data_IF_219930989787
#
_entry.id   IF_219930989787
#
_cell.length_a   1.000
_cell.length_b   1.000
_cell.length_c   1.000
_cell.angle_alpha   90.00
_cell.angle_beta   90.00
_cell.angle_gamma   90.00
#
_symmetry.space_group_name_H-M   'P 1'
#
loop_
_entity.id
_entity.type
_entity.pdbx_description
1 polymer ?
#
# COMPACT_ATOMS: atom_id res chain seq x y z
N UNK A 1 13.13 17.86 19.70
CA UNK A 1 12.64 18.17 18.46
C UNK A 1 11.72 16.84 18.37
N UNK A 2 10.71 16.77 18.45
CA UNK A 2 9.79 16.30 18.02
C UNK A 2 9.90 16.08 16.29
N UNK A 3 10.17 14.78 16.00
CA UNK A 3 10.40 14.44 14.74
C UNK A 3 9.34 14.47 13.71
N UNK A 4 8.84 15.03 12.83
CA UNK A 4 7.87 14.75 12.23
C UNK A 4 5.95 14.99 12.93
N UNK A 5 5.62 15.17 14.03
CA UNK A 5 3.97 15.24 14.48
C UNK A 5 3.92 13.59 14.82
N UNK A 6 4.64 12.65 15.01
CA UNK A 6 4.26 11.45 14.99
C UNK A 6 3.94 11.11 16.39
N UNK A 7 3.02 10.92 17.03
CA UNK A 7 2.48 10.55 18.36
C UNK A 7 3.62 9.16 18.18
N UNK A 8 3.83 9.37 19.48
CA UNK A 8 5.00 7.93 19.86
C UNK A 8 4.72 7.41 21.40
N UNK A 9 4.64 6.19 21.28
CA UNK A 9 3.60 5.63 22.76
C UNK A 9 5.26 4.45 23.32
N UNK A 10 4.73 4.65 24.50
CA UNK A 10 6.02 3.43 25.00
C UNK A 10 4.72 2.94 26.27
N UNK A 11 5.18 1.02 26.27
CA UNK A 11 4.59 0.69 27.81
C UNK A 11 5.52 0.62 28.82
N UNK A 12 4.68 1.38 29.98
CA UNK A 12 5.36 1.04 31.09
C UNK A 12 5.86 -0.97 31.95
N UNK A 13 6.88 -0.92 31.62
CA UNK A 13 8.01 -2.10 31.88
C UNK A 13 7.53 -2.28 33.16
N UNK A 14 7.65 -1.40 34.36
CA UNK A 14 7.59 -1.56 35.78
C UNK A 14 6.45 -0.56 36.29
N UNK A 15 5.99 -0.37 37.07
CA UNK A 15 5.40 0.43 38.15
C UNK A 15 6.74 2.13 38.23
N UNK A 16 6.04 3.28 38.32
CA UNK A 16 6.89 4.10 38.47
C UNK A 16 5.83 5.06 39.76
N UNK A 17 6.15 4.72 40.92
CA UNK A 17 5.40 5.56 42.06
C UNK A 17 6.21 6.48 42.72
N UNK A 18 5.52 8.33 42.24
CA UNK A 18 6.24 9.12 42.81
C UNK A 18 5.28 9.98 43.53
N UNK A 19 5.86 11.05 44.34
CA UNK A 19 5.09 11.82 45.02
C UNK A 19 5.36 13.23 44.73
N UNK A 20 6.16 13.32 43.57
CA UNK A 20 6.62 14.88 43.08
C UNK A 20 5.55 14.82 41.60
N UNK A 21 4.96 16.16 42.09
CA UNK A 21 3.78 17.04 41.46
C UNK A 21 4.31 17.14 39.78
N UNK A 22 5.41 17.33 39.36
CA UNK A 22 5.90 17.23 38.18
C UNK A 22 6.81 16.25 37.77
N UNK A 23 6.55 14.52 38.20
CA UNK A 23 6.65 13.62 37.93
C UNK A 23 5.16 12.71 37.50
N UNK A 24 4.93 11.64 35.96
CA UNK A 24 4.34 11.06 35.86
C UNK A 24 4.34 9.47 36.49
N UNK A 25 3.45 9.29 37.32
CA UNK A 25 3.03 7.82 38.47
C UNK A 25 2.28 7.00 36.82
N UNK A 26 2.71 5.57 36.93
CA UNK A 26 2.03 4.93 36.25
C UNK A 26 2.40 3.45 36.80
N UNK A 27 1.77 2.72 36.13
CA UNK A 27 1.59 0.96 36.57
C UNK A 27 2.51 -0.03 35.35
N UNK A 28 2.99 -0.77 35.81
CA UNK A 28 3.60 -2.04 34.67
C UNK A 28 2.28 -2.30 33.61
N UNK A 29 2.25 -2.04 32.06
CA UNK A 29 1.15 -2.04 31.62
C UNK A 29 0.52 -0.79 30.72
N UNK A 30 0.40 0.51 32.00
CA UNK A 30 0.09 1.51 31.09
C UNK A 30 0.79 2.08 29.85
N UNK A 31 -0.02 2.68 29.11
CA UNK A 31 0.27 2.84 28.13
C UNK A 31 0.62 4.40 28.11
N UNK A 32 1.80 5.11 27.72
CA UNK A 32 2.32 6.61 27.94
C UNK A 32 2.65 7.12 26.33
N UNK A 33 1.75 7.95 26.09
CA UNK A 33 1.89 9.13 25.07
C UNK A 33 3.51 9.46 25.20
N UNK A 34 4.40 9.70 24.69
CA UNK A 34 5.74 10.34 24.68
C UNK A 34 5.75 11.62 24.10
N UNK A 35 5.94 12.56 24.72
CA UNK A 35 5.64 14.05 24.25
C UNK A 35 7.39 14.72 23.79
N UNK A 36 7.96 14.21 24.84
CA UNK A 36 9.44 14.95 24.91
C UNK A 36 10.46 13.53 25.36
N UNK A 37 11.59 13.30 24.33
CA UNK A 37 12.08 12.25 24.86
C UNK A 37 14.06 12.75 24.20
N UNK A 38 13.84 14.44 24.79
CA UNK A 38 15.15 15.05 24.46
C UNK A 38 16.36 14.36 25.52
N UNK A 39 15.66 14.20 26.19
CA UNK A 39 17.54 13.64 27.72
C UNK A 39 16.93 12.18 27.30
N UNK A 40 18.21 11.43 27.60
CA UNK A 40 18.54 10.26 27.60
C UNK A 40 17.68 8.94 29.24
N UNK A 41 17.75 10.16 30.06
CA UNK A 41 17.07 9.17 31.84
C UNK A 41 15.74 9.57 31.81
N UNK A 42 15.21 11.07 31.39
CA UNK A 42 14.45 11.84 31.95
C UNK A 42 13.09 12.01 30.79
N UNK A 43 12.15 11.64 30.27
CA UNK A 43 10.99 11.72 29.23
C UNK A 43 10.05 12.53 29.65
N UNK A 44 9.01 13.32 29.19
CA UNK A 44 8.25 14.18 29.14
C UNK A 44 7.13 12.91 28.66
N UNK A 45 5.90 12.78 29.17
CA UNK A 45 4.69 11.82 28.52
C UNK A 45 3.34 12.64 28.98
N UNK A 46 2.26 11.96 28.70
CA UNK A 46 1.16 11.59 29.00
C UNK A 46 0.43 10.85 29.24
N UNK A 47 -0.57 10.26 30.16
CA UNK A 47 -1.44 9.14 30.31
C UNK A 47 -2.83 9.49 30.56
N UNK A 48 -4.21 9.66 29.83
CA UNK A 48 -5.15 10.24 29.82
C UNK A 48 -4.80 11.79 30.78
N UNK A 49 -5.75 11.96 31.34
CA UNK A 49 -5.71 13.47 32.05
C UNK A 49 -4.51 13.84 32.92
N UNK A 50 -3.58 12.95 32.70
CA UNK A 50 -2.02 13.19 33.43
C UNK A 50 -0.70 13.38 33.15
N UNK A 51 0.12 14.77 33.06
CA UNK A 51 1.34 14.70 32.36
C UNK A 51 2.36 14.78 33.32
N UNK A 52 3.55 14.01 32.64
CA UNK A 52 4.62 14.57 34.24
C UNK A 52 5.75 13.85 33.20
N UNK A 53 7.05 14.27 33.85
CA UNK A 53 8.20 13.63 33.58
C UNK A 53 8.11 11.82 33.98
N UNK A 54 9.15 10.91 33.37
CA UNK A 54 9.38 9.52 33.57
C UNK A 54 10.24 8.97 33.49
N UNK A 55 11.12 8.10 34.23
CA UNK A 55 12.22 7.77 33.78
C UNK A 55 12.55 6.67 32.76
N UNK A 56 13.15 7.00 31.26
CA UNK A 56 12.81 6.15 30.51
C UNK A 56 13.75 4.86 30.51
N UNK A 57 14.09 4.30 31.14
CA UNK A 57 14.58 3.43 31.98
C UNK A 57 13.19 1.92 32.15
N UNK A 58 12.52 2.76 32.14
CA UNK A 58 11.18 2.16 33.02
C UNK A 58 9.83 1.70 32.15
N UNK A 59 10.13 2.44 30.78
CA UNK A 59 9.38 1.71 29.48
C UNK A 59 10.15 1.18 28.38
N UNK A 60 9.16 0.89 27.87
CA UNK A 60 9.76 -0.13 26.63
C UNK A 60 9.00 0.96 25.40
N UNK A 61 9.54 1.44 24.31
CA UNK A 61 8.75 1.96 23.12
C UNK A 61 7.80 1.00 22.23
N UNK A 62 7.33 1.46 22.01
CA UNK A 62 6.22 0.02 21.04
C UNK A 62 6.63 0.45 19.41
N UNK A 63 8.01 -0.18 19.40
CA UNK A 63 8.79 -0.05 18.32
C UNK A 63 7.70 -0.90 17.04
N UNK A 64 6.71 -1.68 17.63
CA UNK A 64 6.38 -2.84 17.00
C UNK A 64 5.15 -2.45 16.03
N UNK A 65 4.50 -1.51 17.00
CA UNK A 65 3.29 -0.98 16.25
C UNK A 65 3.48 0.00 15.60
N UNK A 66 4.42 0.77 15.77
CA UNK A 66 4.98 2.14 15.11
C UNK A 66 5.77 2.05 13.52
N UNK A 67 5.99 0.74 13.42
CA UNK A 67 6.16 0.15 11.41
C UNK A 67 4.86 0.71 11.02
N UNK A 68 4.03 1.79 11.50
CA UNK A 68 3.27 2.33 10.55
C UNK A 68 3.36 2.53 8.49
N UNK A 69 2.16 1.94 7.69
CA UNK A 69 2.66 2.14 6.60
C UNK A 69 3.89 2.80 5.82
N UNK A 70 4.30 3.93 6.07
CA UNK A 70 5.30 4.36 5.62
C UNK A 70 6.59 3.43 5.64
N UNK A 71 7.57 3.12 6.33
CA UNK A 71 8.49 2.23 6.16
C UNK A 71 8.19 0.75 5.34
N UNK A 72 7.29 0.56 5.05
CA UNK A 72 6.95 -0.71 4.18
C UNK A 72 6.81 -0.31 2.49
N UNK A 73 6.14 1.21 2.27
CA UNK A 73 6.30 1.24 0.86
C UNK A 73 7.71 1.06 0.28
N UNK A 74 8.61 1.19 0.57
CA UNK A 74 9.70 0.83 0.08
C UNK A 74 10.15 -0.65 -0.69
N UNK A 75 9.56 -1.32 0.46
CA UNK A 75 8.99 -3.05 0.01
C UNK A 75 8.50 -3.19 -1.67
N UNK A 76 6.99 -2.29 -0.93
CA UNK A 76 6.48 -2.24 -2.63
C UNK A 76 6.65 -1.68 -3.69
N UNK A 77 7.20 -0.84 -3.80
CA UNK A 77 7.94 -0.12 -4.83
C UNK A 77 8.84 -1.06 -5.61
N UNK A 78 10.36 -1.53 -4.55
CA UNK A 78 11.09 -2.56 -4.87
C UNK A 78 10.41 -3.79 -5.70
N UNK A 79 9.20 -4.26 -4.86
CA UNK A 79 8.26 -5.56 -5.44
C UNK A 79 7.78 -5.15 -6.88
N UNK A 80 7.49 -4.02 -7.02
CA UNK A 80 6.58 -3.49 -8.28
C UNK A 80 7.98 -3.39 -9.05
N UNK A 81 8.73 -2.78 -9.49
CA UNK A 81 9.97 -2.63 -9.99
C UNK A 81 10.83 -3.99 -10.19
N UNK A 82 10.61 -5.19 -9.67
CA UNK A 82 11.09 -6.39 -9.86
C UNK A 82 11.07 -6.95 -11.08
N UNK A 83 10.17 -6.92 -11.85
CA UNK A 83 10.10 -7.90 -13.32
C UNK A 83 10.44 -6.90 -14.14
N UNK A 84 10.53 -5.57 -13.91
CA UNK A 84 10.72 -4.60 -15.11
C UNK A 84 12.61 -4.71 -14.47
N UNK A 85 13.26 -4.33 -13.67
CA UNK A 85 14.97 -4.88 -13.40
C UNK A 85 15.30 -6.14 -13.89
N UNK A 86 14.19 -7.71 -14.32
CA UNK A 86 14.36 -9.12 -14.57
C UNK A 86 14.82 -8.91 -16.45
N UNK A 87 13.72 -7.63 -16.36
CA UNK A 87 13.59 -7.71 -17.94
C UNK A 87 14.77 -7.03 -18.62
N UNK A 88 15.50 -5.98 -18.16
CA UNK A 88 16.33 -5.24 -18.37
C UNK A 88 17.55 -5.61 -18.29
N UNK A 89 17.79 -6.91 -16.88
CA UNK A 89 18.89 -7.42 -16.75
C UNK A 89 19.09 -8.44 -17.50
N UNK A 90 17.87 -9.70 -18.66
CA UNK A 90 18.20 -9.89 -19.40
C UNK A 90 18.50 -9.63 -20.27
N UNK A 91 18.27 -8.46 -20.96
CA UNK A 91 18.89 -7.64 -22.24
C UNK A 91 20.30 -7.78 -22.11
N UNK A 92 20.43 -6.84 -21.02
CA UNK A 92 21.89 -6.51 -20.79
C UNK A 92 22.72 -8.02 -20.51
N UNK A 93 22.33 -9.32 -20.21
CA UNK A 93 22.87 -10.47 -20.12
C UNK A 93 23.32 -11.12 -21.37
N UNK A 94 23.10 -10.39 -22.49
CA UNK A 94 22.87 -11.32 -23.46
C UNK A 94 24.21 -10.15 -24.53
N UNK A 95 24.95 -9.03 -23.68
CA UNK A 95 26.35 -8.47 -24.33
C UNK A 95 27.60 -9.28 -23.13
N UNK A 96 28.58 -9.56 -24.10
CA UNK A 96 29.30 -10.01 -23.44
C UNK A 96 30.00 -9.19 -22.26
N UNK A 97 29.91 -7.81 -22.54
CA UNK A 97 30.74 -7.31 -21.90
C UNK A 97 30.29 -6.92 -20.61
N UNK A 98 28.66 -7.13 -20.36
CA UNK A 98 28.41 -6.50 -18.95
C UNK A 98 28.10 -8.23 -18.44
N UNK A 99 28.14 -9.23 -18.84
CA UNK A 99 28.28 -9.99 -18.59
C UNK A 99 29.49 -10.97 -17.72
N UNK A 100 30.97 -10.10 -17.90
CA UNK A 100 31.99 -10.21 -17.99
C UNK A 100 32.18 -9.07 -16.61
N UNK A 101 32.03 -8.32 -16.68
CA UNK A 101 31.73 -6.95 -15.59
C UNK A 101 30.73 -7.30 -14.42
N UNK A 102 29.47 -8.23 -14.31
CA UNK A 102 29.28 -8.55 -13.37
C UNK A 102 29.70 -10.30 -12.54
N UNK A 103 30.37 -10.45 -13.21
CA UNK A 103 31.71 -11.48 -12.46
C UNK A 103 32.77 -11.25 -12.16
N UNK A 104 33.13 -10.39 -12.70
CA UNK A 104 33.94 -9.37 -11.99
C UNK A 104 33.71 -8.70 -10.72
N UNK A 105 32.65 -8.28 -10.46
CA UNK A 105 32.24 -7.55 -9.62
C UNK A 105 31.77 -8.63 -8.66
N UNK A 106 31.39 -10.11 -9.16
CA UNK A 106 31.10 -10.76 -8.14
C UNK A 106 32.61 -11.69 -6.98
N UNK A 107 32.97 -11.87 -8.36
CA UNK A 107 34.76 -12.55 -7.76
C UNK A 107 35.46 -11.33 -6.91
N UNK A 108 35.58 -10.19 -6.94
CA UNK A 108 35.79 -8.63 -6.49
C UNK A 108 35.47 -8.83 -5.21
N UNK A 109 34.39 -9.25 -4.53
CA UNK A 109 33.63 -8.64 -3.59
C UNK A 109 33.39 -10.30 -2.83
N UNK A 110 34.10 -10.97 -3.29
CA UNK A 110 33.39 -12.18 -3.10
C UNK A 110 32.12 -12.99 -2.63
N UNK A 111 31.74 -12.70 -3.68
CA UNK A 111 30.23 -13.15 -3.14
C UNK A 111 30.01 -14.65 -3.58
N UNK A 112 28.99 -15.55 -2.82
CA UNK A 112 28.56 -16.79 -3.24
C UNK A 112 27.64 -17.07 -4.83
N UNK A 113 28.19 -18.04 -5.10
CA UNK A 113 27.81 -18.34 -7.09
C UNK A 113 26.68 -18.06 -6.95
N UNK A 114 25.43 -17.16 -6.98
CA UNK A 114 24.35 -16.52 -7.57
C UNK A 114 24.55 -15.87 -8.70
N UNK A 115 23.92 -15.76 -9.18
CA UNK A 115 23.50 -15.11 -10.39
C UNK A 115 22.63 -13.27 -9.63
N UNK A 116 23.07 -11.87 -10.81
CA UNK A 116 22.47 -10.71 -9.91
C UNK A 116 21.30 -11.02 -9.74
N UNK A 117 20.29 -11.74 -11.12
CA UNK A 117 18.73 -11.54 -10.78
C UNK A 117 19.12 -11.94 -9.42
N UNK A 118 19.09 -13.61 -9.00
CA UNK A 118 19.29 -14.34 -7.79
C UNK A 118 19.23 -13.17 -6.31
N UNK A 119 20.35 -12.48 -6.38
CA UNK A 119 20.25 -11.34 -5.16
C UNK A 119 19.30 -10.22 -5.70
N UNK A 120 19.25 -9.78 -6.66
CA UNK A 120 17.63 -9.01 -7.11
C UNK A 120 16.76 -9.66 -6.24
N UNK A 121 16.58 -11.02 -6.50
CA UNK A 121 15.36 -11.56 -5.91
C UNK A 121 15.11 -11.84 -4.03
N UNK A 122 16.21 -11.49 -3.55
CA UNK A 122 16.74 -11.83 -2.02
C UNK A 122 15.80 -10.95 -1.07
N UNK A 123 15.73 -9.48 -1.85
CA UNK A 123 14.44 -8.57 -0.68
C UNK A 123 13.31 -8.96 -1.13
N UNK A 124 12.64 -9.37 -2.27
CA UNK A 124 11.11 -9.97 -2.47
C UNK A 124 10.71 -11.27 -1.83
N UNK A 125 12.19 -12.02 -1.35
CA UNK A 125 12.15 -13.29 -0.54
C UNK A 125 12.35 -12.78 0.85
N UNK A 126 12.85 -12.01 1.70
CA UNK A 126 12.77 -11.88 2.98
C UNK A 126 11.48 -10.95 3.38
N UNK A 127 10.77 -10.63 2.90
CA UNK A 127 9.30 -9.86 3.41
C UNK A 127 8.80 -10.50 3.19
N UNK A 128 8.43 -11.74 2.92
CA UNK A 128 7.67 -13.11 2.33
C UNK A 128 8.03 -14.00 3.57
N UNK A 129 9.06 -14.20 3.73
CA UNK A 129 9.60 -14.95 5.28
C UNK A 129 9.60 -14.70 6.39
N UNK A 130 9.44 -13.61 6.62
CA UNK A 130 9.23 -12.72 7.99
C UNK A 130 8.00 -13.47 8.62
N UNK A 131 7.12 -13.48 8.20
CA UNK A 131 5.57 -14.01 9.06
C UNK A 131 5.89 -15.27 8.46
N UNK A 132 6.26 -16.43 8.40
CA UNK A 132 6.64 -17.77 8.67
C UNK A 132 7.53 -17.87 9.72
N UNK A 133 8.92 -17.06 9.37
CA UNK A 133 9.72 -17.51 10.52
C UNK A 133 8.97 -17.02 12.11
N UNK A 134 8.32 -15.53 11.95
CA UNK A 134 7.37 -15.28 13.40
C UNK A 134 6.74 -16.27 14.13
N UNK A 135 5.70 -17.06 12.85
CA UNK A 135 4.85 -17.87 12.84
C UNK A 135 5.11 -18.88 13.47
N UNK A 136 6.31 -19.78 13.41
CA UNK A 136 7.22 -20.64 14.14
C UNK A 136 7.70 -20.36 14.95
N UNK A 137 8.11 -18.77 15.04
CA UNK A 137 8.64 -18.46 16.87
C UNK A 137 7.69 -18.69 17.43
N UNK A 138 5.86 -18.01 17.17
CA UNK A 138 5.16 -17.89 18.01
C UNK A 138 4.98 -19.17 18.57
N UNK A 139 5.17 -20.63 17.19
CA UNK A 139 4.42 -21.71 17.93
C UNK A 139 5.35 -22.57 19.38
N UNK A 140 6.78 -21.75 19.06
CA UNK A 140 7.21 -22.42 20.52
C UNK A 140 7.79 -21.67 21.25
N UNK A 141 6.63 -20.75 21.20
CA UNK A 141 6.75 -19.58 22.58
C UNK A 141 5.40 -19.75 23.82
N UNK A 142 6.34 -20.05 24.59
CA UNK A 142 4.96 -19.84 26.14
C UNK A 142 4.25 -18.83 26.26
N UNK A 143 2.96 -18.91 26.38
CA UNK A 143 1.86 -18.22 26.17
C UNK A 143 2.08 -16.90 27.56
N UNK A 144 2.96 -17.77 28.22
CA UNK A 144 3.40 -16.77 29.49
C UNK A 144 4.97 -15.97 29.27
N UNK A 145 5.41 -16.32 28.32
CA UNK A 145 6.63 -15.68 28.07
C UNK A 145 6.62 -14.44 27.42
N UNK A 146 7.34 -13.21 28.14
CA UNK A 146 7.05 -11.74 27.90
C UNK A 146 7.34 -11.47 27.20
N UNK A 147 7.76 -12.53 25.23
CA UNK A 147 7.82 -11.89 24.33
C UNK A 147 6.77 -12.74 23.65
N UNK A 148 5.48 -13.47 24.39
CA UNK A 148 4.75 -14.19 23.64
C UNK A 148 3.93 -13.01 22.24
N UNK A 149 3.45 -11.98 23.84
CA UNK A 149 2.46 -10.93 22.76
C UNK A 149 3.31 -9.84 21.74
N UNK A 150 5.16 -9.66 21.62
CA UNK A 150 5.62 -9.19 20.86
C UNK A 150 5.70 -10.01 19.55
N UNK A 151 6.07 -11.26 19.94
CA UNK A 151 6.21 -12.25 18.92
C UNK A 151 4.19 -12.23 17.92
N UNK A 152 3.64 -11.99 18.84
CA UNK A 152 2.02 -12.12 18.46
C UNK A 152 1.66 -10.95 17.17
N UNK A 153 2.16 -9.50 18.22
CA UNK A 153 1.82 -8.26 17.25
C UNK A 153 3.04 -8.33 15.85
N UNK A 154 4.16 -8.43 16.16
CA UNK A 154 4.77 -8.63 15.04
C UNK A 154 4.72 -9.70 13.59
N UNK A 155 3.66 -10.70 14.41
CA UNK A 155 3.61 -11.55 13.24
C UNK A 155 2.53 -10.94 12.34
N UNK A 156 1.05 -10.21 12.97
CA UNK A 156 0.14 -9.43 12.43
C UNK A 156 0.58 -8.56 11.47
N UNK A 157 1.84 -7.53 12.34
CA UNK A 157 2.42 -6.29 11.41
C UNK A 157 3.00 -7.03 10.18
N UNK A 158 3.77 -8.04 10.23
CA UNK A 158 4.61 -8.44 9.09
C UNK A 158 3.54 -9.15 7.92
N UNK A 159 2.22 -9.68 9.06
CA UNK A 159 1.66 -10.54 8.08
C UNK A 159 0.68 -9.57 6.79
N UNK A 160 0.27 -8.10 7.57
CA UNK A 160 -0.30 -7.06 6.87
C UNK A 160 0.53 -6.34 5.85
N UNK A 161 1.81 -6.15 6.40
CA UNK A 161 2.98 -5.79 5.34
C UNK A 161 2.52 -6.50 3.91
N UNK A 162 3.13 -8.09 4.07
CA UNK A 162 2.83 -9.14 3.18
C UNK A 162 1.71 -8.66 2.37
N UNK A 163 0.62 -8.17 3.21
CA UNK A 163 -1.04 -8.10 2.28
C UNK A 163 -0.81 -6.86 1.16
N UNK A 164 -0.53 -6.16 2.05
CA UNK A 164 -0.58 -4.66 1.34
C UNK A 164 0.74 -4.37 0.32
N UNK A 165 1.68 -5.20 0.35
CA UNK A 165 2.78 -5.43 -0.92
C UNK A 165 1.97 -6.04 -2.20
N UNK A 166 1.37 -7.27 -1.65
CA UNK A 166 0.49 -7.92 -2.50
C UNK A 166 -0.49 -6.94 -3.38
N UNK A 167 -1.27 -6.47 -2.62
CA UNK A 167 -2.68 -5.60 -2.87
C UNK A 167 -1.95 -4.87 -3.74
N UNK A 168 -0.62 -3.61 -3.78
CA UNK A 168 -0.45 -2.79 -4.27
C UNK A 168 0.03 -3.51 -5.32
N UNK A 169 0.72 -4.42 -5.64
CA UNK A 169 0.89 -5.16 -7.16
C UNK A 169 -0.04 -5.47 -7.88
N UNK A 170 -1.14 -6.33 -7.27
CA UNK A 170 -2.67 -6.44 -7.59
C UNK A 170 -3.13 -5.24 -8.28
N UNK A 171 -3.26 -4.18 -7.72
CA UNK A 171 -4.00 -2.81 -7.73
C UNK A 171 -3.23 -2.43 -9.20
N UNK A 172 -1.98 -2.46 -9.38
CA UNK A 172 -0.99 -1.86 -10.85
C UNK A 172 -1.43 -2.73 -11.97
N UNK A 173 -1.14 -3.95 -11.75
CA UNK A 173 -1.79 -5.13 -12.82
C UNK A 173 -3.24 -5.10 -13.19
N UNK A 174 -4.57 -4.43 -12.12
CA UNK A 174 -5.64 -4.35 -12.90
C UNK A 174 -5.93 -3.03 -13.44
N UNK A 175 -4.83 -1.90 -13.45
CA UNK A 175 -5.14 -0.69 -14.01
C UNK A 175 -5.02 -0.93 -15.18
N UNK A 176 -3.78 -1.83 -16.29
CA UNK A 176 -3.38 -2.30 -17.29
C UNK A 176 -4.49 -2.88 -17.87
N UNK A 177 -5.66 -3.77 -17.05
CA UNK A 177 -6.82 -5.08 -17.49
C UNK A 177 -7.91 -4.31 -17.26
N UNK A 178 -8.34 -2.86 -16.71
CA UNK A 178 -9.08 -2.22 -16.84
C UNK A 178 -8.88 -0.85 -18.16
N UNK A 179 -7.80 -0.37 -18.37
CA UNK A 179 -7.80 0.23 -19.80
C UNK A 179 -8.28 -0.62 -20.92
N UNK A 180 -7.34 -1.60 -21.10
CA UNK A 180 -7.40 -2.94 -22.16
C UNK A 180 -9.43 -3.35 -21.76
N UNK A 181 -9.94 -3.45 -20.77
CA UNK A 181 -11.24 -4.00 -20.96
C UNK A 181 -12.05 -2.66 -21.54
N UNK A 182 -11.94 -1.44 -20.87
CA UNK A 182 -12.50 -0.13 -21.06
C UNK A 182 -12.50 0.23 -22.80
N UNK A 183 -11.25 0.02 -23.37
CA UNK A 183 -11.40 -0.07 -24.69
C UNK A 183 -11.76 -0.95 -25.68
N UNK A 184 -12.10 -2.53 -25.07
CA UNK A 184 -12.94 -3.61 -25.68
C UNK A 184 -14.64 -3.13 -25.49
N UNK A 185 -15.04 -1.93 -24.97
CA UNK A 185 -16.66 -1.56 -24.78
C UNK A 185 -16.83 -0.36 -25.89
N UNK A 186 -17.76 -0.96 -26.65
CA UNK A 186 -18.21 -0.41 -27.42
C UNK A 186 -19.53 1.10 -27.62
N UNK A 187 -19.52 1.44 -28.16
CA UNK A 187 -20.34 3.45 -27.61
C UNK A 187 -19.87 3.55 -26.39
N UNK A 188 -18.79 3.67 -26.07
CA UNK A 188 -17.93 3.96 -24.88
C UNK A 188 -18.58 5.97 -24.59
N UNK A 189 -19.15 6.53 -23.76
CA UNK A 189 -19.23 7.50 -23.25
C UNK A 189 -18.85 7.81 -21.77
N UNK A 190 -18.62 9.39 -21.90
CA UNK A 190 -18.07 10.11 -20.35
C UNK A 190 -16.10 9.48 -20.55
N UNK A 191 -15.30 10.61 -19.02
CA UNK A 191 -14.72 9.70 -19.18
C UNK A 191 -14.37 8.48 -18.48
N UNK A 192 -12.90 8.23 -18.74
CA UNK A 192 -12.20 6.77 -18.49
C UNK A 192 -12.11 6.36 -17.27
N UNK A 193 -12.54 5.54 -16.85
CA UNK A 193 -12.53 4.87 -15.44
C UNK A 193 -11.66 4.86 -14.64
N UNK A 194 -10.05 5.14 -15.16
CA UNK A 194 -9.11 5.54 -14.16
C UNK A 194 -8.67 6.15 -13.98
N UNK A 195 -10.04 7.53 -14.75
CA UNK A 195 -9.45 8.91 -14.10
C UNK A 195 -10.12 9.06 -12.38
N UNK A 196 -10.91 8.02 -11.99
CA UNK A 196 -11.93 8.05 -10.51
C UNK A 196 -11.34 6.38 -9.60
N UNK A 197 -11.20 5.51 -10.65
CA UNK A 197 -10.80 4.24 -10.15
C UNK A 197 -9.57 3.41 -10.39
N UNK A 198 -9.31 2.34 -9.87
CA UNK A 198 -8.38 1.85 -9.99
C UNK A 198 -8.34 0.34 -9.14
N UNK A 199 -9.53 -0.07 -9.20
CA UNK A 199 -9.80 -1.57 -9.20
C UNK A 199 -11.51 -2.30 -9.17
N UNK A 200 -11.47 -2.88 -9.52
CA UNK A 200 -12.73 -3.89 -10.04
C UNK A 200 -12.71 -4.86 -9.02
N UNK A 201 -13.70 -4.31 -8.45
CA UNK A 201 -14.39 -5.32 -7.79
C UNK A 201 -15.49 -6.08 -6.94
N UNK A 202 -16.43 -6.02 -8.26
CA UNK A 202 -17.14 -7.03 -8.75
C UNK A 202 -17.82 -7.13 -10.14
N UNK A 203 -17.75 -7.93 -11.06
CA UNK A 203 -19.23 -7.82 -12.17
C UNK A 203 -20.12 -9.29 -12.19
N UNK A 204 -20.99 -8.86 -12.86
CA UNK A 204 -22.20 -9.78 -12.71
C UNK A 204 -23.38 -9.08 -13.10
N UNK A 205 -24.54 -9.93 -13.99
CA UNK A 205 -25.57 -9.87 -14.86
C UNK A 205 -26.30 -9.06 -13.90
N UNK A 206 -27.07 -8.16 -13.76
CA UNK A 206 -28.63 -7.62 -13.21
C UNK A 206 -29.29 -7.67 -13.80
N UNK A 207 -30.96 -7.78 -13.39
CA UNK A 207 -31.90 -6.32 -14.55
C UNK A 207 -32.16 -5.20 -13.99
N UNK A 208 -31.79 -4.47 -14.11
CA UNK A 208 -32.21 -2.84 -14.00
C UNK A 208 -33.45 -2.85 -14.23
N UNK A 209 -34.26 -1.85 -13.49
CA UNK A 209 -35.86 -1.82 -13.93
C UNK A 209 -35.56 0.25 -13.38
N UNK A 210 -35.98 0.31 -14.14
CA UNK A 210 -36.49 2.16 -13.82
C UNK A 210 -37.44 2.86 -14.07
N UNK A 211 -37.65 3.50 -13.86
CA UNK A 211 -39.06 4.83 -13.78
C UNK A 211 -38.52 5.62 -15.02
N UNK A 212 -39.78 5.46 -16.03
CA UNK A 212 -41.20 5.26 -15.15
C UNK A 212 -42.06 4.66 -15.71
N UNK A 213 -41.78 3.35 -16.50
CA UNK A 213 -42.11 2.34 -17.38
C UNK A 213 -41.89 0.98 -16.76
N UNK A 214 -40.86 1.00 -15.74
CA UNK A 214 -41.09 -0.25 -14.89
C UNK A 214 -40.10 -1.27 -15.91
N UNK A 215 -39.61 -0.96 -17.15
CA UNK A 215 -38.90 -1.74 -18.37
C UNK A 215 -38.00 -2.48 -17.60
N UNK A 216 -37.90 -3.79 -17.31
CA UNK A 216 -37.01 -4.55 -16.85
C UNK A 216 -35.71 -4.75 -18.30
N UNK A 217 -34.76 -4.22 -17.68
CA UNK A 217 -33.74 -4.16 -18.52
C UNK A 217 -32.01 -5.16 -18.01
N UNK A 218 -32.10 -6.24 -18.62
CA UNK A 218 -30.52 -7.31 -18.11
C UNK A 218 -29.27 -6.69 -18.68
N UNK A 219 -28.70 -6.20 -18.01
CA UNK A 219 -27.14 -5.66 -17.74
C UNK A 219 -26.50 -6.34 -17.65
N UNK A 220 -25.26 -6.02 -17.71
CA UNK A 220 -23.77 -6.58 -17.04
C UNK A 220 -23.36 -5.33 -16.32
N UNK A 221 -23.24 -5.61 -15.18
CA UNK A 221 -22.75 -4.47 -14.46
C UNK A 221 -21.52 -4.42 -13.82
N UNK A 222 -20.43 -4.17 -13.79
CA UNK A 222 -19.11 -4.13 -13.21
C UNK A 222 -19.00 -2.83 -12.41
N UNK A 223 -18.28 -3.03 -11.23
CA UNK A 223 -18.89 -1.72 -10.07
C UNK A 223 -17.01 -1.85 -9.61
N UNK A 224 -16.87 -0.77 -9.94
CA UNK A 224 -15.30 0.09 -9.55
C UNK A 224 -15.51 0.46 -8.42
N UNK A 225 -14.23 0.74 -7.31
CA UNK A 225 -13.99 1.95 -6.57
C UNK A 225 -14.85 3.36 -6.81
N UNK A 226 -15.25 3.89 -6.36
CA UNK A 226 -16.07 5.64 -6.75
C UNK A 226 -17.53 5.11 -7.92
N UNK A 227 -17.17 4.47 -8.99
CA UNK A 227 -18.51 3.91 -9.71
C UNK A 227 -18.83 2.45 -9.96
N UNK A 228 -20.15 2.78 -11.22
CA UNK A 228 -20.57 1.21 -10.94
C UNK A 228 -20.84 1.49 -12.89
N UNK A 229 -20.22 0.85 -13.62
CA UNK A 229 -20.83 1.19 -15.42
C UNK A 229 -21.42 -0.26 -15.71
N UNK A 230 -22.65 -0.08 -16.27
CA UNK A 230 -23.44 -1.07 -16.73
C UNK A 230 -23.57 -0.84 -18.68
N UNK A 231 -23.29 -2.34 -18.71
CA UNK A 231 -23.28 -2.40 -20.39
C UNK A 231 -24.36 -3.93 -20.76
N UNK A 232 -24.53 -3.62 -22.53
CA UNK A 232 -25.61 -4.55 -22.89
C UNK A 232 -24.92 -5.18 -23.48
N UNK A 233 -25.08 -7.22 -23.32
CA UNK A 233 -24.49 -7.89 -24.45
C UNK A 233 -24.74 -7.98 -25.96
N UNK A 234 -24.11 -8.04 -26.96
CA UNK A 234 -24.86 -8.17 -28.21
C UNK A 234 -25.66 -9.52 -28.32
N UNK A 235 -26.41 -9.53 -29.60
CA UNK A 235 -27.56 -10.62 -29.56
C UNK A 235 -26.86 -11.73 -29.82
N UNK A 236 -25.90 -11.35 -31.05
CA UNK A 236 -25.39 -12.86 -31.38
C UNK A 236 -23.92 -13.38 -31.11
N UNK A 237 -23.14 -11.72 -31.09
CA UNK A 237 -21.71 -12.18 -30.45
C UNK A 237 -21.30 -11.81 -28.54
N UNK A 238 -21.61 -12.61 -27.86
CA UNK A 238 -22.10 -12.73 -26.15
C UNK A 238 -20.77 -12.18 -25.17
N UNK A 239 -19.48 -11.84 -26.24
CA UNK A 239 -18.49 -10.85 -25.74
C UNK A 239 -18.14 -10.03 -25.99
N UNK A 240 -19.01 -9.16 -26.98
CA UNK A 240 -18.97 -7.75 -26.99
C UNK A 240 -20.02 -7.41 -26.09
N UNK A 241 -19.55 -6.12 -25.43
CA UNK A 241 -20.49 -5.40 -24.68
C UNK A 241 -20.22 -3.66 -25.09
N UNK A 242 -21.64 -3.45 -25.39
CA UNK A 242 -22.37 -1.96 -25.45
C UNK A 242 -22.24 -1.05 -24.13
N UNK A 243 -21.84 -0.15 -24.08
CA UNK A 243 -22.14 1.10 -23.00
C UNK A 243 -23.63 1.59 -22.96
N UNK A 244 -24.09 1.36 -21.84
CA UNK A 244 -25.49 2.24 -21.38
C UNK A 244 -25.36 2.95 -20.45
N UNK A 245 -24.62 3.52 -20.09
CA UNK A 245 -24.58 4.32 -18.86
C UNK A 245 -23.79 3.98 -17.20
N UNK A 246 -22.99 4.82 -16.67
CA UNK A 246 -22.58 4.42 -14.95
C UNK A 246 -23.28 5.30 -14.37
N UNK A 247 -22.88 4.97 -12.96
CA UNK A 247 -23.79 5.66 -11.44
C UNK A 247 -22.20 5.66 -10.54
N UNK A 248 -22.63 7.23 -10.00
CA UNK A 248 -21.63 7.51 -9.33
C UNK A 248 -21.69 6.85 -7.54
N UNK A 249 -21.23 6.14 -7.07
CA UNK A 249 -21.14 5.56 -6.08
C UNK A 249 -21.03 5.97 -4.85
N UNK A 250 -20.57 7.08 -4.87
CA UNK A 250 -19.77 8.27 -3.94
C UNK A 250 -21.56 9.05 -3.56
N UNK A 251 -22.65 9.29 -4.38
CA UNK A 251 -23.71 9.47 -4.55
C UNK A 251 -25.16 8.91 -3.80
N UNK A 252 -24.78 7.28 -3.88
CA UNK A 252 -25.39 6.72 -4.20
C UNK A 252 -25.62 5.42 -2.64
N UNK A 253 -26.35 5.44 -1.98
CA UNK A 253 -27.04 4.59 -0.93
C UNK A 253 -27.62 3.14 -1.50
N UNK A 254 -27.08 1.94 -0.74
CA UNK A 254 -27.25 1.10 -1.50
C UNK A 254 -27.98 0.26 -0.16
N UNK A 255 -29.57 -0.08 -0.62
CA UNK A 255 -30.78 0.06 0.33
C UNK A 255 -31.19 -1.86 -0.22
N UNK A 256 -30.88 -2.66 0.60
CA UNK A 256 -31.42 -4.03 0.15
C UNK A 256 -33.21 -4.16 0.78
N UNK A 257 -33.59 -4.82 -0.39
CA UNK A 257 -35.26 -4.34 -0.66
C UNK A 257 -35.55 -6.08 -0.36
N UNK A 258 -36.50 -6.25 0.31
CA UNK A 258 -36.96 -7.84 0.70
C UNK A 258 -38.13 -8.01 -0.89
N UNK A 259 -38.37 -9.21 -0.96
CA UNK A 259 -39.27 -9.81 -1.53
C UNK A 259 -40.59 -9.68 -1.02
N UNK A 260 -41.03 -9.18 -2.68
CA UNK A 260 -42.96 -8.31 -2.55
C UNK A 260 -43.00 -7.41 -3.63
N UNK A 261 -43.90 -6.45 -3.03
CA UNK A 261 -44.00 -5.15 -4.17
C UNK A 261 -43.02 -4.01 -3.48
N UNK A 262 -42.68 -3.55 -4.41
CA UNK A 262 -42.21 -2.54 -4.03
C UNK A 262 -43.07 -1.02 -4.14
N UNK A 263 -42.86 -0.08 -3.67
CA UNK A 263 -44.19 0.32 -3.18
C UNK A 263 -43.73 1.54 -4.03
N UNK A 264 -42.41 2.12 -4.60
CA UNK A 264 -42.39 3.43 -5.29
C UNK A 264 -42.59 3.13 -6.61
N UNK A 265 -41.99 1.87 -7.14
CA UNK A 265 -42.46 1.68 -8.74
C UNK A 265 -43.49 0.61 -8.70
N UNK A 266 -44.04 0.02 -7.65
CA UNK A 266 -45.48 -0.45 -7.92
C UNK A 266 -45.33 -1.51 -8.63
N UNK A 267 -44.00 -2.50 -8.80
CA UNK A 267 -43.63 -3.88 -8.99
C UNK A 267 -43.73 -4.83 -8.34
N UNK A 268 -43.53 -5.75 -8.58
CA UNK A 268 -43.40 -7.24 -7.89
C UNK A 268 -41.73 -7.54 -8.03
N UNK A 269 -40.45 -7.54 -7.39
CA UNK A 269 -39.63 -7.90 -7.02
C UNK A 269 -39.03 -8.54 -6.19
N UNK A 270 -38.30 -9.86 -6.42
CA UNK A 270 -37.69 -10.51 -5.70
C UNK A 270 -36.15 -10.97 -5.93
N UNK A 271 -35.02 -11.39 -5.32
CA UNK A 271 -33.94 -10.65 -4.83
C UNK A 271 -33.44 -9.18 -5.48
N UNK A 272 -34.15 -8.37 -4.82
CA UNK A 272 -33.66 -6.76 -5.10
C UNK A 272 -33.17 -6.06 -4.55
N UNK A 273 -32.52 -5.04 -4.88
CA UNK A 273 -31.70 -4.19 -4.19
C UNK A 273 -31.81 -2.88 -4.83
N UNK A 274 -31.63 -1.77 -4.27
CA UNK A 274 -31.67 -0.62 -4.73
C UNK A 274 -30.77 0.62 -4.14
N UNK A 275 -30.20 0.83 -5.52
CA UNK A 275 -29.58 2.55 -5.58
C UNK A 275 -30.13 3.49 -4.95
N UNK A 276 -30.57 5.01 -4.26
CA UNK A 276 -31.12 5.76 -4.20
C UNK A 276 -30.02 6.60 -4.23
N UNK A 277 -30.02 7.78 -4.48
CA UNK A 277 -29.35 9.03 -4.67
C UNK A 277 -29.27 9.74 -3.38
N UNK A 278 -28.05 9.95 -2.77
CA UNK A 278 -28.19 11.05 -1.57
C UNK A 278 -28.93 12.79 -2.06
N UNK A 279 -28.84 13.36 -2.92
CA UNK A 279 -28.97 14.22 -3.32
C UNK A 279 -29.86 14.79 -4.18
N UNK A 280 -30.68 13.91 -4.78
CA UNK A 280 -31.77 13.76 -6.05
C UNK A 280 -32.94 12.52 -6.06
N UNK A 281 -33.94 12.94 -7.06
CA UNK A 281 -34.71 11.63 -7.06
C UNK A 281 -34.31 10.76 -7.61
N UNK A 282 -33.22 10.60 -8.26
CA UNK A 282 -32.76 9.41 -8.69
C UNK A 282 -32.96 7.94 -8.26
N UNK A 283 -33.70 6.89 -8.62
CA UNK A 283 -33.51 5.69 -8.13
C UNK A 283 -33.17 4.28 -8.98
N UNK A 284 -32.57 3.52 -8.81
CA UNK A 284 -32.25 2.13 -9.83
C UNK A 284 -32.85 0.69 -8.51
N UNK A 285 -33.47 0.49 -9.36
CA UNK A 285 -34.08 -1.07 -8.72
C UNK A 285 -33.25 -1.96 -9.47
N UNK A 286 -32.35 -2.92 -8.76
CA UNK A 286 -31.93 -3.92 -9.13
C UNK A 286 -32.23 -5.37 -8.46
N UNK A 287 -32.62 -6.38 -9.85
CA UNK A 287 -32.94 -7.70 -9.26
C UNK A 287 -31.85 -8.55 -9.51
N UNK A 288 -31.52 -9.06 -8.75
CA UNK A 288 -30.81 -10.79 -9.29
C UNK A 288 -31.32 -11.63 -9.45
N UNK A 289 -31.14 -12.53 -9.99
CA UNK A 289 -31.57 -14.05 -10.51
C UNK A 289 -31.49 -15.10 -9.08
N UNK A 290 -31.03 -14.93 -8.14
CA UNK A 290 -30.84 -15.67 -7.48
C UNK A 290 -30.75 -14.89 -5.96
N UNK A 291 -30.92 -15.80 -4.85
CA UNK A 291 -30.35 -14.88 -3.10
C UNK A 291 -29.22 -15.12 -3.40
N UNK A 292 -28.08 -15.90 -3.42
CA UNK A 292 -26.92 -16.06 -3.21
C UNK A 292 -26.08 -14.91 -4.30
N UNK A 293 -26.77 -14.63 -5.55
CA UNK A 293 -25.94 -13.31 -6.23
C UNK A 293 -26.61 -12.25 -5.49
N UNK A 294 -27.67 -11.90 -4.65
CA UNK A 294 -28.31 -10.45 -4.20
C UNK A 294 -26.94 -10.52 -3.24
N UNK A 295 -26.78 -11.59 -2.49
CA UNK A 295 -25.82 -11.55 -1.12
C UNK A 295 -24.70 -11.24 -1.55
N UNK A 296 -24.35 -11.68 -3.24
CA UNK A 296 -22.60 -11.38 -3.13
C UNK A 296 -22.43 -9.77 -3.73
N UNK A 297 -23.94 -9.37 -3.92
CA UNK A 297 -23.72 -7.80 -4.89
C UNK A 297 -23.65 -6.83 -3.65
N UNK A 298 -24.65 -7.43 -2.47
CA UNK A 298 -24.65 -6.35 -1.09
C UNK A 298 -23.30 -6.44 -0.41
N UNK A 299 -22.77 -7.73 -0.60
CA UNK A 299 -21.28 -7.75 0.11
C UNK A 299 -20.21 -6.82 -0.73
N UNK A 300 -20.48 -6.97 -2.16
CA UNK A 300 -19.59 -6.40 -3.00
C UNK A 300 -19.70 -4.31 -3.20
N UNK A 301 -20.41 -4.44 -2.90
CA UNK A 301 -21.25 -2.54 -2.55
C UNK A 301 -20.17 -2.56 -0.89
N UNK A 302 -21.04 -2.96 0.26
CA UNK A 302 -20.10 -3.05 1.42
C UNK A 302 -18.31 -2.95 1.25
N UNK A 303 -18.16 -3.94 0.77
CA UNK A 303 -16.75 -3.77 0.53
C UNK A 303 -15.56 -2.62 -0.59
N UNK A 304 -16.92 -2.19 -1.31
CA UNK A 304 -16.63 -0.99 -2.17
C UNK A 304 -16.26 0.19 -1.28
N UNK A 305 -17.26 0.75 -0.19
CA UNK A 305 -17.69 1.61 0.83
C UNK A 305 -16.38 1.79 1.71
N UNK A 306 -16.02 0.30 2.01
CA UNK A 306 -15.13 0.18 3.44
C UNK A 306 -13.75 0.59 2.78
N UNK A 307 -13.60 0.23 1.06
CA UNK A 307 -11.85 0.51 0.61
C UNK A 307 -12.22 1.88 0.20
N UNK A 308 -13.12 2.63 -0.48
CA UNK A 308 -13.39 4.05 -0.43
C UNK A 308 -12.81 4.86 0.48
N UNK A 309 -13.45 4.46 1.74
CA UNK A 309 -13.23 5.08 3.17
C UNK A 309 -11.90 4.80 3.93
N UNK A 310 -11.47 3.42 3.69
CA UNK A 310 -9.54 3.71 3.80
C UNK A 310 -8.81 4.23 2.88
N UNK A 311 -8.84 4.21 1.66
CA UNK A 311 -8.54 4.90 0.52
C UNK A 311 -7.63 6.36 0.68
N UNK A 312 -8.99 7.34 1.35
CA UNK A 312 -9.48 8.33 1.78
C UNK A 312 -8.60 8.48 3.41
N UNK A 313 -8.63 7.87 4.00
CA UNK A 313 -7.84 8.06 5.35
C UNK A 313 -6.38 7.60 5.37
N UNK A 314 -6.20 6.70 4.54
CA UNK A 314 -4.47 6.85 4.13
C UNK A 314 -3.85 7.71 3.24
N UNK A 315 -4.92 8.36 2.46
CA UNK A 315 -4.10 9.27 1.79
C UNK A 315 -3.42 8.86 0.38
N UNK A 316 -3.85 7.84 0.45
CA UNK A 316 -3.44 6.73 -0.99
C UNK A 316 -4.25 7.62 -1.81
N UNK A 317 -3.88 8.46 -3.06
CA UNK A 317 -4.68 8.72 -4.09
C UNK A 317 -5.68 8.01 -5.10
N UNK A 318 -6.65 8.05 -5.13
CA UNK A 318 -7.59 7.23 -5.94
C UNK A 318 -7.15 7.50 -7.47
N UNK A 319 -6.17 8.26 -7.56
CA UNK A 319 -6.02 8.93 -9.34
C UNK A 319 -4.20 8.27 -8.68
N UNK A 320 -3.80 6.81 -9.11
CA UNK A 320 -2.67 6.48 -9.41
C UNK A 320 -2.11 7.70 -10.14
N UNK A 321 -1.09 8.52 -9.77
CA UNK A 321 -0.31 9.53 -10.45
C UNK A 321 0.01 8.15 -11.72
N UNK A 322 -0.20 8.54 -12.71
CA UNK A 322 0.33 8.15 -13.81
C UNK A 322 1.60 8.53 -14.08
N UNK A 323 2.42 7.95 -13.17
CA UNK A 323 3.92 7.25 -13.65
C UNK A 323 4.08 7.15 -15.48
N UNK A 324 2.82 7.38 -16.62
CA UNK A 324 3.03 6.59 -17.35
C UNK A 324 4.45 7.50 -17.79
N UNK A 325 5.27 6.59 -18.69
CA UNK A 325 6.81 7.40 -19.22
C UNK A 325 6.95 8.51 -19.11
N UNK A 326 7.70 8.94 -17.88
CA UNK A 326 8.69 9.94 -17.94
C UNK A 326 9.74 9.99 -18.70
N UNK A 327 9.46 10.31 -19.85
CA UNK A 327 10.33 10.49 -20.93
C UNK A 327 9.91 12.28 -21.17
N UNK A 328 10.81 13.10 -20.46
CA UNK A 328 10.37 14.46 -20.93
C UNK A 328 10.40 15.16 -19.69
N UNK A 329 11.13 15.76 -18.97
CA UNK A 329 11.79 17.38 -18.25
C UNK A 329 10.87 18.18 -17.67
N UNK A 330 11.25 18.38 -16.61
CA UNK A 330 11.41 19.94 -15.94
C UNK A 330 11.46 19.63 -13.97
N UNK A 331 12.09 19.82 -13.70
CA UNK A 331 12.64 20.53 -12.43
C UNK A 331 10.97 21.28 -11.37
N UNK A 332 11.13 21.28 -9.83
CA UNK A 332 11.13 21.88 -9.07
C UNK A 332 10.78 21.28 -7.73
N UNK A 333 11.36 20.78 -6.96
CA UNK A 333 11.51 21.40 -5.85
C UNK A 333 10.75 21.44 -4.62
N UNK A 334 10.33 21.16 -3.74
CA UNK A 334 9.90 21.23 -2.64
C UNK A 334 9.44 19.81 -1.78
N UNK A 335 10.29 18.96 -1.61
CA UNK A 335 9.93 17.35 -0.52
C UNK A 335 11.06 16.82 -0.08
N UNK A 336 11.62 17.77 -0.06
CA UNK A 336 13.37 17.12 0.09
C UNK A 336 13.89 17.04 1.54
N UNK A 337 13.11 16.80 2.00
CA UNK A 337 13.35 16.46 4.17
C UNK A 337 13.51 15.61 4.69
N UNK A 338 12.52 14.49 4.81
CA UNK A 338 12.04 13.52 4.92
C UNK A 338 12.51 11.78 4.41
N UNK A 339 13.51 11.86 3.78
CA UNK A 339 13.83 10.87 3.37
C UNK A 339 15.15 9.96 4.28
N UNK A 340 15.17 9.85 5.41
CA UNK A 340 16.52 9.80 5.88
C UNK A 340 16.52 8.92 7.14
N UNK A 341 15.55 7.74 7.61
CA UNK A 341 15.88 7.06 8.78
C UNK A 341 15.48 5.80 8.99
N UNK A 342 15.25 4.64 7.78
CA UNK A 342 15.02 3.09 8.45
C UNK A 342 15.08 2.55 7.20
N UNK A 343 16.24 2.35 6.89
CA UNK A 343 16.57 0.88 6.10
C UNK A 343 18.01 0.00 6.03
N UNK A 344 18.91 0.16 7.32
CA UNK A 344 20.28 0.30 7.46
C UNK A 344 20.77 -0.59 8.44
N UNK A 345 20.79 -1.96 8.19
CA UNK A 345 21.07 -2.62 9.77
C UNK A 345 20.48 -3.74 9.08
N UNK A 346 21.01 -4.88 8.06
CA UNK A 346 21.64 -5.95 8.18
C UNK A 346 22.35 -5.67 6.63
N UNK A 347 23.26 -6.78 6.41
CA UNK A 347 24.05 -7.23 5.22
C UNK A 347 25.31 -6.04 4.82
N UNK A 348 26.64 -6.88 4.77
CA UNK A 348 27.36 -6.28 4.24
C UNK A 348 27.77 -5.95 2.46
N UNK A 349 26.89 -5.18 1.76
CA UNK A 349 26.81 -4.97 0.41
C UNK A 349 26.85 -3.59 0.34
N UNK A 350 27.52 -2.54 1.40
CA UNK A 350 28.28 -1.60 1.13
C UNK A 350 29.13 -1.32 0.03
N UNK A 351 29.86 -1.89 -0.55
CA UNK A 351 31.58 -2.09 -1.55
C UNK A 351 31.14 -2.33 -2.65
N UNK A 352 29.66 -3.27 -3.39
CA UNK A 352 29.28 -3.48 -4.12
C UNK A 352 28.77 -2.60 -5.01
N UNK A 353 27.71 -1.74 -4.24
CA UNK A 353 27.04 -0.18 -5.04
C UNK A 353 27.79 0.65 -5.00
N UNK A 354 28.85 0.86 -4.33
CA UNK A 354 30.06 1.79 -4.92
C UNK A 354 30.78 1.67 -6.12
N UNK A 355 31.00 0.51 -6.33
CA UNK A 355 32.16 0.25 -7.42
C UNK A 355 31.16 0.24 -8.87
N UNK A 356 29.75 -0.57 -8.86
CA UNK A 356 28.76 -0.53 -9.76
C UNK A 356 28.34 1.10 -10.10
N UNK A 357 28.32 1.86 -8.98
CA UNK A 357 28.38 3.37 -8.82
C UNK A 357 29.04 4.06 -9.93
N UNK A 358 30.27 3.75 -9.31
CA UNK A 358 31.42 4.44 -10.38
C UNK A 358 31.60 4.10 -11.76
N UNK A 359 31.46 2.76 -12.00
CA UNK A 359 31.15 2.68 -13.71
C UNK A 359 29.37 3.40 -14.34
N UNK A 360 28.77 3.18 -13.96
CA UNK A 360 27.43 4.27 -14.27
C UNK A 360 27.60 5.40 -14.39
N UNK A 361 28.43 6.40 -13.33
CA UNK A 361 28.76 7.53 -13.47
C UNK A 361 29.29 8.17 -14.62
N UNK A 362 30.41 6.96 -14.87
CA UNK A 362 31.20 7.33 -16.37
C UNK A 362 30.34 7.75 -17.54
N UNK A 363 29.07 7.11 -17.53
CA UNK A 363 28.90 6.39 -18.69
C UNK A 363 27.38 7.60 -18.62
N UNK A 364 26.60 8.26 -17.88
CA UNK A 364 25.64 8.68 -18.63
C UNK A 364 25.37 9.96 -17.43
N UNK A 365 25.12 11.77 -17.57
CA UNK A 365 24.85 12.31 -16.98
C UNK A 365 23.38 12.50 -16.17
N UNK A 366 22.47 11.60 -16.68
CA UNK A 366 21.36 12.17 -16.31
C UNK A 366 21.43 11.09 -14.71
N UNK A 367 22.01 10.35 -13.96
CA UNK A 367 22.29 9.50 -13.31
C UNK A 367 22.93 10.10 -11.87
N UNK A 368 23.82 11.39 -12.28
CA UNK A 368 24.29 11.99 -11.23
C UNK A 368 23.53 12.33 -9.91
N UNK A 369 22.21 12.54 -10.19
CA UNK A 369 21.16 13.18 -9.49
C UNK A 369 21.42 12.44 -8.22
N UNK A 370 20.88 10.89 -8.39
CA UNK A 370 20.32 9.82 -7.86
C UNK A 370 21.85 9.49 -6.82
N UNK A 371 23.09 9.59 -7.27
CA UNK A 371 24.36 9.12 -6.70
C UNK A 371 24.61 10.11 -5.65
N UNK A 372 24.57 11.35 -5.85
CA UNK A 372 24.83 12.39 -5.07
C UNK A 372 24.07 12.09 -3.50
N UNK A 373 22.72 11.75 -3.64
CA UNK A 373 21.72 11.60 -2.67
C UNK A 373 22.21 10.94 -1.79
N UNK A 374 22.93 9.40 -2.30
CA UNK A 374 23.47 8.24 -1.70
C UNK A 374 24.63 8.51 -0.95
N UNK A 375 25.45 9.51 -1.27
CA UNK A 375 26.67 9.70 -0.29
C UNK A 375 26.29 10.39 0.87
N UNK A 376 25.33 11.64 0.92
CA UNK A 376 25.46 12.60 1.70
C UNK A 376 24.80 11.78 3.15
N UNK A 377 24.32 10.60 3.31
CA UNK A 377 23.37 10.03 4.24
C UNK A 377 24.46 8.96 4.94
N UNK A 378 25.69 8.75 4.57
CA UNK A 378 26.30 7.08 5.38
C UNK A 378 27.48 7.53 5.47
N UNK A 379 27.51 8.73 6.72
CA UNK A 379 28.67 8.53 7.68
C UNK A 379 29.85 9.85 7.43
N UNK A 380 29.91 10.71 9.08
CA UNK A 380 30.54 11.55 9.06
C UNK A 380 32.44 11.10 8.97
N UNK A 381 32.69 9.89 8.98
CA UNK A 381 34.25 9.89 8.91
C UNK A 381 34.56 9.56 7.29
N UNK A 382 33.77 9.51 6.38
CA UNK A 382 34.10 9.33 4.65
C UNK A 382 34.43 10.75 4.24
N UNK A 383 33.99 11.77 4.90
CA UNK A 383 34.35 12.77 4.18
C UNK A 383 36.40 13.07 4.61
N UNK A 384 36.81 13.26 5.51
CA UNK A 384 38.51 12.94 5.50
C UNK A 384 39.32 11.89 4.80
N UNK A 385 38.63 10.90 3.81
CA UNK A 385 39.39 9.79 3.15
C UNK A 385 38.56 10.66 1.59
N UNK A 386 38.01 11.45 1.40
CA UNK A 386 37.16 11.62 0.33
C UNK A 386 37.88 12.93 -0.04
N UNK A 387 38.19 13.55 0.53
CA UNK A 387 38.78 15.17 0.60
C UNK A 387 40.71 14.68 0.45
N UNK A 388 41.12 13.57 0.70
CA UNK A 388 42.03 13.32 0.90
C UNK A 388 42.46 12.55 -1.07
N UNK A 389 41.76 12.66 -1.43
CA UNK A 389 41.25 11.42 -3.05
C UNK A 389 41.00 12.67 -3.49
N UNK A 390 40.40 13.97 -3.31
CA UNK A 390 40.08 14.62 -4.34
C UNK A 390 41.18 15.99 -4.67
N UNK A 391 42.47 15.74 -3.89
CA UNK A 391 43.65 17.03 -3.88
C UNK A 391 44.58 16.12 -4.98
N UNK A 392 44.25 15.06 -5.52
CA UNK A 392 45.71 14.85 -6.42
C UNK A 392 44.89 14.29 -7.74
#
# INVERSE_FOLDING_TARGET
>A
MTIDGSVVYAEALWDHVTMDDQELGFKAGDVIEVVDATNKEWWWGRILDSEGWFPASFVRFFYFLSLQQTDFQIYSEYCNNHPNACVQLSKLMKLNKYVFFFEACRLLQKMIDISLDGFLLTPVQKICKYPLQLAELLKYTNPQHRDYKDVEAALNGMKNVARLINERKRRLENVDKIAQWQSSIEDWEGEDILSRSSDLIYSGELTKISPPQAKSQQRMFFLFNHQMVYCKKDLLRRDILYYKGRVDMDQMEVLDVEDGKDKELNVSVKNALKLRSLCGDETHLLCAKKPEQKERWLRAFRDEREQVQHDRETGEPSHTFFWGSCNKTNNNSMSHIAFLNVAFTSLKLYNIFALLLYTIILSSPSILHYIYFFFRVQAPKVRRTLLFLLRF
#
